data_IF_352990372782
#
_entry.id   IF_352990372782
#
_cell.length_a   1.000
_cell.length_b   1.000
_cell.length_c   1.000
_cell.angle_alpha   90.00
_cell.angle_beta   90.00
_cell.angle_gamma   90.00
#
_symmetry.space_group_name_H-M   'P 1'
#
loop_
_entity.id
_entity.type
_entity.pdbx_description
1 polymer ?
#
# COMPACT_ATOMS: atom_id res chain seq x y z
N UNK A 1 -22.49 3.55 1.05
CA UNK A 1 -21.68 2.34 0.83
C UNK A 1 -20.30 2.78 -0.25
N UNK A 2 -19.17 2.84 0.31
CA UNK A 2 -18.51 3.49 -0.75
C UNK A 2 -18.09 2.49 -1.47
N UNK A 3 -18.30 3.08 -2.56
CA UNK A 3 -18.37 2.55 -4.67
C UNK A 3 -16.80 1.74 -3.88
N UNK A 4 -16.60 0.54 -4.50
CA UNK A 4 -15.59 -0.15 -4.66
C UNK A 4 -13.92 0.31 -5.04
N UNK A 5 -14.42 1.17 -6.24
CA UNK A 5 -12.99 1.75 -7.12
C UNK A 5 -12.64 2.56 -6.03
N UNK A 6 -13.65 3.47 -5.37
CA UNK A 6 -13.16 4.63 -4.15
C UNK A 6 -12.42 3.78 -3.56
N UNK A 7 -12.83 2.79 -3.01
CA UNK A 7 -11.97 2.00 -1.75
C UNK A 7 -10.44 1.50 -2.55
N UNK A 8 -10.24 1.06 -3.76
CA UNK A 8 -9.16 1.11 -4.50
C UNK A 8 -8.37 2.35 -4.55
N UNK A 9 -9.17 3.19 -4.86
CA UNK A 9 -8.31 4.47 -5.12
C UNK A 9 -7.84 4.90 -3.83
N UNK A 10 -8.46 4.98 -2.53
CA UNK A 10 -7.83 5.34 -1.30
C UNK A 10 -7.25 4.45 -0.32
N UNK A 11 -6.83 2.81 -1.03
CA UNK A 11 -5.92 1.80 -0.95
C UNK A 11 -4.68 2.28 -1.36
N UNK A 12 -4.98 3.10 -2.83
CA UNK A 12 -3.55 2.87 -3.56
C UNK A 12 -3.29 4.60 -3.40
N UNK A 13 -3.73 5.56 -2.89
CA UNK A 13 -3.26 6.85 -1.67
C UNK A 13 -2.55 6.23 -0.70
N UNK A 14 -3.23 5.64 0.26
CA UNK A 14 -2.41 5.39 1.64
C UNK A 14 -1.01 4.34 1.06
N UNK A 15 -1.25 3.27 -0.10
CA UNK A 15 0.52 2.96 0.01
C UNK A 15 1.72 4.06 -0.98
N UNK A 16 0.35 4.87 -1.54
CA UNK A 16 1.60 6.03 -2.33
C UNK A 16 2.30 6.78 -0.63
N UNK A 17 1.49 7.35 0.11
CA UNK A 17 1.86 7.64 1.81
C UNK A 17 2.47 7.12 2.45
N UNK A 18 2.56 5.92 2.42
CA UNK A 18 2.84 4.82 3.23
C UNK A 18 4.59 4.78 2.56
N UNK A 19 4.54 5.09 1.35
CA UNK A 19 6.43 5.10 0.63
C UNK A 19 6.52 6.15 0.58
N UNK A 20 6.22 7.31 0.78
CA UNK A 20 6.71 8.48 1.00
C UNK A 20 7.01 9.04 2.46
N UNK A 21 6.09 8.34 3.32
CA UNK A 21 6.70 8.36 4.65
C UNK A 21 7.68 7.62 5.25
N UNK A 22 7.94 6.40 4.46
CA UNK A 22 9.07 5.16 4.61
C UNK A 22 10.59 5.89 4.03
N UNK A 23 10.28 6.61 2.73
CA UNK A 23 11.62 7.10 2.45
C UNK A 23 12.08 8.59 3.08
N UNK A 24 10.91 9.18 3.77
CA UNK A 24 11.34 10.27 4.69
C UNK A 24 11.75 9.77 5.81
N UNK A 25 11.88 8.72 6.37
CA UNK A 25 12.43 7.86 7.71
C UNK A 25 13.39 7.89 7.68
N UNK A 26 13.88 6.53 6.68
CA UNK A 26 14.91 5.82 6.44
C UNK A 26 15.62 6.08 5.08
N UNK A 27 15.38 7.18 4.34
CA UNK A 27 15.84 7.59 3.05
C UNK A 27 15.99 7.03 1.98
N UNK A 28 16.33 6.69 1.04
CA UNK A 28 16.11 5.97 -0.38
C UNK A 28 16.53 4.46 -0.42
N UNK A 29 16.90 3.50 0.59
CA UNK A 29 17.06 2.30 0.74
C UNK A 29 15.98 1.93 1.88
N UNK A 30 15.16 2.82 2.05
CA UNK A 30 13.91 2.18 2.87
C UNK A 30 13.65 0.95 2.39
N UNK A 31 13.19 0.34 1.56
CA UNK A 31 13.13 -1.02 1.26
C UNK A 31 14.04 -2.14 1.65
N UNK A 32 14.92 -1.51 2.01
CA UNK A 32 16.15 -2.95 2.46
C UNK A 32 15.66 -3.36 3.48
N UNK A 33 14.76 -2.85 4.34
CA UNK A 33 14.20 -2.97 5.92
C UNK A 33 13.03 -4.40 5.38
N UNK A 34 12.99 -5.50 6.05
CA UNK A 34 12.11 -6.49 6.11
C UNK A 34 10.42 -6.35 6.54
N UNK A 35 10.81 -5.22 7.38
CA UNK A 35 9.42 -4.83 8.00
C UNK A 35 8.61 -4.02 7.19
N UNK A 36 9.40 -2.90 6.33
CA UNK A 36 8.77 -1.98 5.35
C UNK A 36 8.46 -3.06 4.02
N UNK A 37 9.15 -3.92 3.67
CA UNK A 37 8.95 -4.93 2.46
C UNK A 37 7.43 -5.37 2.14
N UNK A 38 7.19 -5.91 4.04
CA UNK A 38 6.10 -7.14 3.96
C UNK A 38 4.88 -6.24 4.24
N UNK A 39 5.10 -4.84 4.83
CA UNK A 39 4.16 -3.89 4.68
C UNK A 39 3.59 -3.57 3.00
N UNK A 40 4.30 -3.34 2.58
CA UNK A 40 4.32 -3.00 1.05
C UNK A 40 3.36 -4.12 0.23
N UNK A 41 4.23 -5.59 0.53
CA UNK A 41 3.45 -6.79 0.36
C UNK A 41 1.93 -6.78 0.22
N UNK A 42 1.67 -6.15 1.50
CA UNK A 42 0.34 -7.06 2.63
C UNK A 42 -0.21 -5.42 1.68
N UNK A 43 -0.39 -4.18 1.64
CA UNK A 43 -1.13 -3.39 0.88
C UNK A 43 -1.21 -3.54 -0.67
N UNK A 44 -0.64 -4.33 -1.35
CA UNK A 44 -0.74 -4.54 -2.33
C UNK A 44 -1.49 -5.48 -2.95
N UNK A 45 -1.19 -6.18 -1.87
CA UNK A 45 -2.31 -7.65 -1.76
C UNK A 45 -3.46 -7.38 -1.40
N UNK A 46 -3.71 -6.01 -0.69
CA UNK A 46 -5.33 -5.95 -0.35
C UNK A 46 -5.77 -5.28 -1.18
N UNK A 47 -5.06 -4.59 -2.14
CA UNK A 47 -5.27 -3.81 -3.45
C UNK A 47 -6.23 -4.77 -4.31
N UNK A 48 -5.08 -5.93 -4.56
CA UNK A 48 -5.12 -6.69 -5.24
C UNK A 48 -6.67 -8.00 -5.17
N UNK A 49 -6.84 -8.25 -3.62
CA UNK A 49 -7.60 -8.75 -3.72
C UNK A 49 -8.96 -7.98 -3.75
N UNK A 50 -9.33 -6.59 -3.78
CA UNK A 50 -10.17 -5.49 -3.75
C UNK A 50 -10.65 -5.44 -5.64
N UNK A 51 -9.00 -5.92 -6.20
CA UNK A 51 -9.55 -5.57 -7.96
C UNK A 51 -9.88 -6.94 -8.34
N UNK A 52 -9.63 -8.25 -7.66
CA UNK A 52 -10.42 -9.54 -8.19
C UNK A 52 -11.42 -9.50 -7.56
N UNK A 53 -12.62 -8.83 -6.39
CA UNK A 53 -13.50 -8.92 -5.87
C UNK A 53 -13.85 -10.25 -5.10
N UNK A 54 -12.40 -10.52 -4.53
CA UNK A 54 -12.30 -11.60 -3.35
C UNK A 54 -12.47 -10.81 -1.85
N UNK A 55 -12.83 -9.40 -1.95
CA UNK A 55 -12.92 -8.73 -0.54
C UNK A 55 -13.55 -7.75 -0.82
#
# INVERSE_FOLDING_TARGET
MTNRETRILLKQEELKEFLESMKYQYGDNYMEYEEVKARVEFMENVIKLLKEERI
#
